data_IF_194830351253
#
_entry.id   IF_194830351253
#
_cell.length_a   1.000
_cell.length_b   1.000
_cell.length_c   1.000
_cell.angle_alpha   90.00
_cell.angle_beta   90.00
_cell.angle_gamma   90.00
#
_symmetry.space_group_name_H-M   'P 1'
#
loop_
_entity.id
_entity.type
_entity.pdbx_description
1 polymer ?
#
# COMPACT_ATOMS: atom_id res chain seq x y z
N UNK A 1 -24.65 -21.60 28.44
CA UNK A 1 -24.79 -21.20 26.92
C UNK A 1 -23.81 -20.08 26.98
N UNK A 2 -22.75 -20.41 26.14
CA UNK A 2 -21.33 -19.14 25.80
C UNK A 2 -21.84 -18.74 24.44
N UNK A 3 -21.57 -17.45 24.81
CA UNK A 3 -21.87 -17.00 23.70
C UNK A 3 -20.41 -15.84 23.32
N UNK A 4 -19.72 -16.69 22.50
CA UNK A 4 -18.28 -16.09 22.05
C UNK A 4 -18.48 -15.26 21.12
N UNK A 5 -19.11 -13.55 21.36
CA UNK A 5 -18.79 -12.59 20.06
C UNK A 5 -17.89 -12.21 19.96
N UNK A 6 -17.02 -12.53 19.64
CA UNK A 6 -15.29 -12.18 19.19
C UNK A 6 -15.84 -11.19 18.09
N UNK A 7 -16.11 -9.86 18.45
CA UNK A 7 -15.75 -8.66 17.40
C UNK A 7 -14.87 -8.28 17.35
N UNK A 8 -14.69 -9.12 15.56
CA UNK A 8 -14.09 -8.67 14.89
C UNK A 8 -13.70 -7.22 14.95
N UNK A 9 -12.96 -6.16 16.14
CA UNK A 9 -12.89 -5.40 15.50
C UNK A 9 -11.51 -4.96 14.83
N UNK A 10 -12.61 -4.32 13.55
CA UNK A 10 -11.63 -4.33 12.11
C UNK A 10 -10.52 -2.37 12.57
N UNK A 11 -9.80 -3.00 13.48
CA UNK A 11 -8.79 -1.77 13.40
C UNK A 11 -8.38 -1.21 12.32
N UNK A 12 -8.67 0.33 11.71
CA UNK A 12 -8.96 1.44 10.86
C UNK A 12 -7.21 1.12 11.02
N UNK A 13 -6.32 0.64 10.73
CA UNK A 13 -4.83 1.22 11.01
C UNK A 13 -4.69 2.07 9.92
N UNK A 14 -4.42 3.40 10.17
CA UNK A 14 -4.24 4.48 9.60
C UNK A 14 -3.03 4.20 9.15
N UNK A 15 -3.22 5.04 7.30
CA UNK A 15 -1.71 4.12 6.58
C UNK A 15 -0.63 5.00 7.20
N UNK A 16 0.64 5.63 7.24
CA UNK A 16 1.34 6.17 7.45
C UNK A 16 1.79 7.20 6.38
N UNK A 17 1.94 8.14 6.43
CA UNK A 17 2.44 9.26 5.48
C UNK A 17 2.99 8.37 4.32
N UNK A 18 4.11 7.96 4.34
CA UNK A 18 5.14 7.26 3.51
C UNK A 18 4.05 6.38 2.71
N UNK A 19 3.53 5.64 3.34
CA UNK A 19 2.35 4.66 2.30
C UNK A 19 1.64 5.58 1.44
N UNK A 20 0.88 6.50 1.96
CA UNK A 20 0.15 7.49 1.71
C UNK A 20 0.49 8.27 0.15
N UNK A 21 2.08 8.44 0.50
CA UNK A 21 2.91 9.45 -0.50
C UNK A 21 3.31 8.29 -1.77
N UNK A 22 3.35 7.18 -1.45
CA UNK A 22 3.43 6.16 -2.33
C UNK A 22 2.22 5.59 -3.23
N UNK A 23 1.37 5.19 -2.60
CA UNK A 23 0.17 5.26 -3.29
C UNK A 23 -0.63 6.07 -4.21
N UNK A 24 -0.42 7.81 -3.63
CA UNK A 24 -0.74 8.38 -4.11
C UNK A 24 -0.10 8.60 -5.97
N UNK A 25 0.90 8.50 -5.51
CA UNK A 25 2.01 8.31 -6.98
C UNK A 25 1.89 7.20 -7.49
N UNK A 26 1.26 6.11 -7.50
CA UNK A 26 0.83 5.09 -7.76
C UNK A 26 -0.44 4.75 -8.60
N UNK A 27 -1.08 5.84 -7.87
CA UNK A 27 -2.61 6.24 -8.65
C UNK A 27 -2.54 7.06 -9.51
N UNK A 28 -1.84 8.15 -9.63
CA UNK A 28 -1.70 9.17 -10.43
C UNK A 28 -0.54 8.86 -11.89
N UNK A 29 0.11 7.93 -11.10
CA UNK A 29 0.79 7.20 -12.80
C UNK A 29 -0.32 6.13 -13.62
N UNK A 30 -0.99 5.92 -12.76
CA UNK A 30 -1.83 4.41 -12.81
C UNK A 30 -3.60 5.24 -13.67
N UNK A 31 -3.88 6.19 -12.86
CA UNK A 31 -5.03 7.07 -13.48
C UNK A 31 -4.90 7.88 -14.35
N UNK A 32 -3.49 8.63 -14.46
CA UNK A 32 -3.33 9.83 -15.09
C UNK A 32 -3.52 11.01 -14.38
N UNK A 33 -3.23 12.18 -14.69
CA UNK A 33 -3.45 13.69 -14.53
C UNK A 33 -4.30 14.14 -15.54
N UNK A 34 -4.98 14.96 -15.62
CA UNK A 34 -5.29 16.28 -16.99
C UNK A 34 -3.83 16.89 -17.91
N UNK A 35 -2.79 16.67 -17.66
CA UNK A 35 -1.58 16.78 -18.00
C UNK A 35 -0.41 15.36 -18.47
N UNK A 36 -0.45 14.46 -18.03
CA UNK A 36 -0.34 13.33 -17.82
C UNK A 36 -1.01 12.27 -17.94
N UNK A 37 -1.21 11.64 -19.27
CA UNK A 37 -2.43 10.30 -19.66
C UNK A 37 -1.91 9.19 -18.70
N UNK A 38 -2.81 8.43 -18.25
CA UNK A 38 -2.58 6.95 -17.57
C UNK A 38 -1.61 5.80 -18.64
N UNK A 39 -0.49 5.75 -17.86
CA UNK A 39 0.46 4.31 -18.53
C UNK A 39 -0.12 3.37 -18.78
N UNK A 40 -0.37 3.43 -20.12
CA UNK A 40 -0.99 1.98 -21.03
C UNK A 40 -0.67 0.84 -20.69
N UNK A 41 1.22 0.39 -20.32
CA UNK A 41 1.26 -0.81 -19.75
C UNK A 41 0.90 -1.18 -18.39
N UNK A 42 0.69 -0.33 -17.68
CA UNK A 42 0.96 -0.77 -15.87
C UNK A 42 -0.87 -0.71 -15.81
N UNK A 43 -1.92 -0.61 -16.60
CA UNK A 43 -3.32 -0.87 -16.91
C UNK A 43 -3.76 -1.83 -16.98
N UNK A 44 -2.72 -2.99 -17.60
CA UNK A 44 -2.52 -4.91 -17.76
C UNK A 44 -2.15 -5.29 -16.45
N UNK A 45 -2.88 -6.37 -16.63
CA UNK A 45 -2.46 -7.63 -15.60
C UNK A 45 -0.85 -8.08 -15.61
N UNK A 46 -0.40 -7.85 -16.34
CA UNK A 46 1.28 -7.73 -16.19
C UNK A 46 1.52 -6.56 -16.68
N UNK A 47 2.55 -5.83 -15.43
CA UNK A 47 2.55 -4.38 -15.26
C UNK A 47 3.88 -4.27 -15.88
N UNK A 48 4.19 -4.10 -17.28
CA UNK A 48 5.78 -3.68 -17.76
C UNK A 48 6.53 -2.29 -17.79
N UNK A 49 5.89 -1.23 -16.82
CA UNK A 49 6.69 -0.21 -16.66
C UNK A 49 7.43 -0.21 -15.82
N UNK A 50 8.43 0.44 -16.09
CA UNK A 50 9.83 0.27 -14.74
C UNK A 50 9.10 0.91 -13.85
N UNK A 51 8.40 2.21 -13.90
CA UNK A 51 8.05 3.41 -13.12
C UNK A 51 7.03 2.93 -12.12
N UNK A 52 5.81 2.15 -12.74
CA UNK A 52 4.84 1.65 -11.72
C UNK A 52 5.64 0.38 -10.78
N UNK A 53 6.71 -0.27 -11.09
CA UNK A 53 7.14 -1.71 -10.49
C UNK A 53 7.94 -0.78 -9.80
N UNK A 54 8.47 0.51 -9.71
CA UNK A 54 9.41 1.23 -8.42
C UNK A 54 8.47 1.76 -7.56
N UNK A 55 7.01 1.92 -8.05
CA UNK A 55 6.32 2.62 -7.10
C UNK A 55 5.75 2.04 -6.55
N UNK A 56 5.41 0.38 -6.94
CA UNK A 56 4.59 -0.75 -6.20
C UNK A 56 5.56 -0.92 -5.14
N UNK A 57 6.75 -1.15 -5.51
CA UNK A 57 7.88 -1.74 -4.51
C UNK A 57 7.80 -0.77 -3.34
N UNK A 58 7.76 0.93 -3.68
CA UNK A 58 8.26 1.75 -2.53
C UNK A 58 6.66 1.81 -1.37
N UNK A 59 5.73 1.24 -1.90
CA UNK A 59 4.64 1.01 -1.45
C UNK A 59 4.33 -0.23 -0.47
N UNK A 60 5.10 -1.30 -0.98
CA UNK A 60 5.26 -2.67 -0.56
C UNK A 60 6.62 -2.21 0.90
N UNK A 61 7.47 -1.47 0.24
CA UNK A 61 8.46 -1.21 1.25
C UNK A 61 7.81 -0.56 2.54
N UNK A 62 7.29 0.74 2.43
CA UNK A 62 6.51 1.48 3.18
C UNK A 62 5.50 0.71 4.12
N UNK A 63 4.80 -0.12 3.52
CA UNK A 63 4.24 -1.11 4.57
C UNK A 63 4.99 -1.91 5.25
N UNK A 64 6.04 -2.18 4.49
CA UNK A 64 6.65 -3.31 5.25
C UNK A 64 7.54 -2.67 6.74
N UNK A 65 7.96 -1.33 6.42
CA UNK A 65 8.30 -0.52 7.57
C UNK A 65 7.25 -0.48 8.69
N UNK A 66 6.19 -0.17 7.98
CA UNK A 66 5.07 0.20 9.21
C UNK A 66 4.50 -1.83 9.91
N UNK A 67 4.71 -2.13 9.29
CA UNK A 67 4.53 -3.60 9.99
C UNK A 67 5.56 -3.94 11.19
N UNK A 68 7.32 -3.86 10.92
CA UNK A 68 8.24 -4.10 11.28
C UNK A 68 8.32 -3.18 12.59
N UNK A 69 7.81 -1.55 12.88
CA UNK A 69 7.49 -1.01 13.59
C UNK A 69 6.34 -1.22 15.21
N UNK A 70 5.27 -2.22 13.90
CA UNK A 70 4.41 -2.70 14.79
C UNK A 70 4.51 -4.17 15.39
N UNK A 71 6.06 -4.50 15.35
CA UNK A 71 6.44 -6.04 15.34
C UNK A 71 6.93 -5.64 17.29
N UNK A 72 6.77 -6.02 18.06
CA UNK A 72 7.39 -5.88 19.79
C UNK A 72 8.38 -6.53 19.60
N UNK A 73 9.85 -5.66 20.16
CA UNK A 73 10.78 -6.60 20.06
C UNK A 73 10.96 -7.51 20.61
N UNK A 74 10.97 -8.49 20.14
CA UNK A 74 10.83 -9.64 20.95
C UNK A 74 11.61 -9.89 21.64
N UNK A 75 11.44 -10.01 23.15
CA UNK A 75 11.95 -10.50 24.14
C UNK A 75 13.38 -11.51 23.90
N UNK A 76 14.45 -10.50 24.31
CA UNK A 76 15.89 -11.19 24.31
C UNK A 76 16.06 -10.85 25.89
#
# INVERSE_FOLDING_TARGET
MTAWTSALSIQHIPWSPAETAAYRALVDHLGGTETTPPCPGCNKAAPDCETGTRLRRALRDATRARCDQGRPAAER
#
